data_IF_296887930495
#
_entry.id   IF_296887930495
#
_cell.length_a   1.000
_cell.length_b   1.000
_cell.length_c   1.000
_cell.angle_alpha   90.00
_cell.angle_beta   90.00
_cell.angle_gamma   90.00
#
_symmetry.space_group_name_H-M   'P 1'
#
loop_
_entity.id
_entity.type
_entity.pdbx_description
1 polymer ?
#
# COMPACT_ATOMS: atom_id res chain seq x y z
N UNK A 1 -25.98 -14.64 -6.21
CA UNK A 1 -25.12 -13.12 -7.04
C UNK A 1 -25.57 -12.27 -5.53
N UNK A 2 -24.36 -11.75 -5.03
CA UNK A 2 -24.65 -10.30 -4.45
C UNK A 2 -24.31 -9.20 -4.72
N UNK A 3 -25.05 -7.85 -4.37
CA UNK A 3 -25.23 -7.02 -5.62
C UNK A 3 -25.94 -6.13 -4.63
N UNK A 4 -25.61 -4.89 -4.66
CA UNK A 4 -25.94 -3.25 -4.20
C UNK A 4 -27.99 -3.70 -4.22
N UNK A 5 -28.39 -2.91 -3.42
CA UNK A 5 -29.81 -2.75 -3.51
C UNK A 5 -30.62 -1.92 -4.95
N UNK A 6 -29.65 -1.64 -5.75
CA UNK A 6 -30.33 -0.90 -6.98
C UNK A 6 -31.40 -1.81 -7.77
N UNK A 7 -32.31 -1.58 -7.79
CA UNK A 7 -33.66 -2.50 -8.25
C UNK A 7 -33.09 -3.08 -9.97
N UNK A 8 -32.13 -1.90 -10.66
CA UNK A 8 -31.72 -2.62 -11.92
C UNK A 8 -31.25 -3.77 -12.05
N UNK A 9 -30.24 -4.33 -11.04
CA UNK A 9 -29.60 -5.82 -11.07
C UNK A 9 -30.25 -6.71 -10.63
N UNK A 10 -31.71 -6.61 -10.79
CA UNK A 10 -32.74 -7.35 -10.29
C UNK A 10 -33.31 -7.83 -11.27
N UNK A 11 -33.68 -6.63 -12.45
CA UNK A 11 -33.99 -6.41 -13.77
C UNK A 11 -33.35 -7.88 -14.31
N UNK A 12 -31.91 -6.93 -14.53
CA UNK A 12 -30.79 -7.76 -15.52
C UNK A 12 -30.90 -9.16 -15.03
N UNK A 13 -30.80 -9.28 -13.90
CA UNK A 13 -30.24 -11.12 -13.31
C UNK A 13 -31.76 -11.55 -14.10
N UNK A 14 -32.69 -11.12 -13.67
CA UNK A 14 -33.70 -11.55 -14.59
C UNK A 14 -33.79 -12.13 -15.88
N UNK A 15 -32.91 -11.34 -16.58
CA UNK A 15 -32.52 -11.54 -17.90
C UNK A 15 -31.44 -12.44 -18.17
N UNK A 16 -30.71 -12.54 -17.63
CA UNK A 16 -29.16 -12.96 -18.31
C UNK A 16 -28.76 -14.05 -16.79
N UNK A 17 -29.21 -14.51 -15.65
CA UNK A 17 -28.71 -15.16 -14.66
C UNK A 17 -30.13 -15.78 -14.29
N UNK A 18 -31.58 -15.99 -14.60
CA UNK A 18 -32.59 -16.61 -13.96
C UNK A 18 -32.59 -17.32 -12.46
N UNK A 19 -31.80 -18.24 -12.90
CA UNK A 19 -31.49 -19.56 -12.17
C UNK A 19 -30.50 -18.98 -10.69
N UNK A 20 -29.71 -18.20 -10.66
CA UNK A 20 -28.63 -17.82 -9.47
C UNK A 20 -29.31 -17.10 -8.60
N UNK A 21 -29.66 -17.55 -6.96
CA UNK A 21 -30.05 -16.65 -5.80
C UNK A 21 -29.49 -15.21 -5.99
N UNK A 22 -30.21 -14.30 -5.76
CA UNK A 22 -29.82 -12.92 -5.63
C UNK A 22 -30.31 -12.46 -4.19
N UNK A 23 -29.04 -12.14 -3.80
CA UNK A 23 -28.91 -11.87 -2.18
C UNK A 23 -28.61 -10.29 -2.11
N UNK A 24 -29.49 -9.36 -1.72
CA UNK A 24 -29.13 -7.87 -1.93
C UNK A 24 -29.03 -7.25 -0.24
N UNK A 25 -28.47 -8.29 0.65
CA UNK A 25 -28.26 -7.83 2.08
C UNK A 25 -27.37 -7.04 2.17
N UNK A 26 -27.73 -5.81 3.01
CA UNK A 26 -26.75 -4.80 3.30
C UNK A 26 -25.17 -5.22 3.74
N UNK A 27 -25.10 -6.37 4.95
CA UNK A 27 -24.28 -6.97 5.38
C UNK A 27 -23.57 -7.70 4.10
N UNK A 28 -24.20 -8.01 3.40
CA UNK A 28 -23.50 -9.26 2.50
C UNK A 28 -22.78 -8.18 1.18
N UNK A 29 -23.26 -7.52 1.02
CA UNK A 29 -22.93 -6.50 -0.02
C UNK A 29 -21.42 -5.74 1.01
N UNK A 30 -21.53 -5.39 2.20
CA UNK A 30 -20.35 -4.95 2.61
C UNK A 30 -19.37 -5.45 2.68
N UNK A 31 -19.61 -6.51 3.03
CA UNK A 31 -18.70 -8.06 2.83
C UNK A 31 -17.98 -7.74 1.25
N UNK A 32 -18.77 -7.96 0.40
CA UNK A 32 -17.98 -8.09 -0.60
C UNK A 32 -17.60 -7.14 -1.36
N UNK A 33 -17.97 -5.58 -1.32
CA UNK A 33 -17.04 -4.63 -1.03
C UNK A 33 -15.99 -4.38 -0.43
N UNK A 34 -15.83 -4.77 1.14
CA UNK A 34 -14.45 -4.76 1.47
C UNK A 34 -13.37 -5.68 1.40
N UNK A 35 -14.04 -7.00 0.71
CA UNK A 35 -13.00 -7.95 0.11
C UNK A 35 -11.63 -7.39 -1.03
N UNK A 36 -12.64 -6.10 -1.85
CA UNK A 36 -11.85 -5.37 -2.72
C UNK A 36 -10.79 -4.10 -2.05
N UNK A 37 -10.83 -4.11 -1.01
CA UNK A 37 -10.38 -2.51 -0.38
C UNK A 37 -8.84 -3.13 -0.21
N UNK A 38 -8.06 -4.01 -0.04
CA UNK A 38 -6.71 -4.84 0.26
C UNK A 38 -6.24 -4.34 -1.15
N UNK A 39 -7.01 -4.60 -2.46
CA UNK A 39 -6.54 -4.20 -3.87
C UNK A 39 -6.51 -3.08 -4.01
N UNK A 40 -7.76 -2.36 -4.05
CA UNK A 40 -7.90 -1.12 -4.44
C UNK A 40 -7.31 0.10 -3.68
N UNK A 41 -6.01 -0.59 -2.46
CA UNK A 41 -5.18 0.20 -1.77
C UNK A 41 -3.98 -0.13 -2.68
N UNK A 42 -3.75 -0.96 -2.27
CA UNK A 42 -2.64 -1.19 -3.69
C UNK A 42 -2.57 -0.62 -4.88
N UNK A 43 -3.71 -0.96 -5.89
CA UNK A 43 -3.44 0.00 -6.90
C UNK A 43 -3.41 1.38 -6.90
N UNK A 44 -4.31 1.82 -5.88
CA UNK A 44 -4.42 3.06 -5.73
C UNK A 44 -2.99 3.59 -5.01
N UNK A 45 -2.00 3.01 -4.43
CA UNK A 45 -0.40 3.62 -4.07
C UNK A 45 0.19 3.17 -5.75
N UNK A 46 0.07 1.85 -6.45
CA UNK A 46 0.67 2.18 -7.58
C UNK A 46 0.38 2.99 -8.85
N UNK A 47 -1.18 3.44 -8.39
CA UNK A 47 -1.71 5.02 -9.59
C UNK A 47 -0.82 6.12 -8.86
N UNK A 48 -0.68 6.74 -7.74
CA UNK A 48 0.09 7.84 -7.33
C UNK A 48 1.22 7.95 -7.50
N UNK A 49 1.96 7.20 -8.35
CA UNK A 49 2.85 7.41 -9.57
C UNK A 49 2.38 7.31 -10.59
N UNK A 50 2.77 8.93 -11.51
CA UNK A 50 2.43 9.25 -12.74
C UNK A 50 2.93 8.70 -13.53
N UNK A 51 4.32 8.15 -13.29
CA UNK A 51 4.99 7.24 -14.44
C UNK A 51 5.22 5.89 -13.27
N UNK A 52 6.12 5.27 -14.40
CA UNK A 52 7.15 3.87 -13.78
C UNK A 52 8.07 4.68 -12.98
N UNK A 53 9.15 5.81 -13.86
CA UNK A 53 10.24 6.39 -13.81
C UNK A 53 9.83 7.04 -12.41
N UNK A 54 8.76 7.95 -11.88
CA UNK A 54 8.71 8.38 -10.59
C UNK A 54 8.92 7.72 -9.69
N UNK A 55 7.95 6.20 -9.51
CA UNK A 55 8.24 4.93 -8.25
C UNK A 55 9.31 4.46 -8.78
N UNK A 56 10.21 4.51 -10.21
CA UNK A 56 11.64 4.00 -9.96
C UNK A 56 12.62 4.45 -9.00
N UNK A 57 12.21 5.97 -9.26
CA UNK A 57 12.93 7.05 -8.57
C UNK A 57 13.00 7.09 -6.77
N UNK A 58 11.91 6.97 -6.56
CA UNK A 58 11.13 6.95 -5.40
C UNK A 58 11.69 5.78 -4.59
N UNK A 59 11.32 4.57 -5.46
CA UNK A 59 11.96 3.09 -4.49
C UNK A 59 13.69 3.42 -4.09
N UNK A 60 14.18 4.17 -5.21
CA UNK A 60 15.73 4.07 -5.50
C UNK A 60 16.16 5.07 -4.39
N UNK A 61 15.47 6.29 -3.82
CA UNK A 61 15.66 7.05 -2.63
C UNK A 61 14.94 6.52 -1.33
N UNK A 62 14.24 6.15 -1.57
CA UNK A 62 13.58 5.13 -0.16
C UNK A 62 14.89 4.04 0.52
N UNK A 63 14.86 3.19 -0.63
CA UNK A 63 15.71 1.84 -0.15
C UNK A 63 17.15 2.86 0.09
N UNK A 64 17.49 3.76 -0.46
CA UNK A 64 18.76 3.99 -0.20
C UNK A 64 19.18 4.87 1.49
N UNK A 65 17.27 5.73 1.42
CA UNK A 65 17.69 6.28 2.98
C UNK A 65 17.06 5.15 4.04
N UNK A 66 16.94 3.90 3.66
CA UNK A 66 15.95 3.42 4.72
C UNK A 66 17.75 2.42 5.28
N UNK A 67 18.75 2.01 3.99
CA UNK A 67 19.50 0.95 4.02
C UNK A 67 20.50 2.14 4.80
N UNK A 68 20.32 3.27 5.23
CA UNK A 68 21.23 4.25 5.59
C UNK A 68 20.96 4.28 7.56
N UNK A 69 19.97 4.02 7.37
CA UNK A 69 19.46 4.45 9.20
C UNK A 69 18.23 3.23 9.52
N UNK A 70 18.53 1.67 9.09
CA UNK A 70 17.95 0.68 9.58
C UNK A 70 19.43 -0.09 9.62
N UNK A 71 19.94 -0.43 11.08
CA UNK A 71 20.38 -1.45 10.98
C UNK A 71 19.94 -2.81 10.73
N UNK A 72 20.70 -3.69 10.27
CA UNK A 72 20.71 -5.20 9.88
C UNK A 72 20.17 -5.79 11.19
N UNK A 73 19.21 -6.72 11.18
CA UNK A 73 18.64 -7.61 12.21
C UNK A 73 19.83 -8.21 13.67
N UNK A 74 21.21 -8.10 12.68
CA UNK A 74 22.24 -8.96 13.85
C UNK A 74 22.14 -8.17 15.24
N UNK A 75 21.72 -9.21 16.04
CA UNK A 75 21.82 -8.71 17.37
C UNK A 75 22.74 -7.65 17.93
N UNK A 76 22.51 -6.62 17.54
CA UNK A 76 23.68 -5.69 17.93
C UNK A 76 23.40 -4.46 19.34
N UNK A 77 24.43 -5.10 20.35
CA UNK A 77 24.52 -3.98 21.58
C UNK A 77 23.57 -2.44 21.53
N UNK A 78 23.21 -1.89 23.21
CA UNK A 78 22.91 -0.77 22.62
C UNK A 78 24.30 0.49 22.00
N UNK A 79 24.91 0.24 22.49
CA UNK A 79 25.97 1.24 21.72
C UNK A 79 26.41 0.67 20.50
N UNK A 80 26.38 -0.01 19.69
CA UNK A 80 26.80 -0.36 18.83
C UNK A 80 25.07 0.16 17.39
N UNK A 81 24.02 0.27 18.01
CA UNK A 81 23.04 0.74 17.47
C UNK A 81 23.37 2.08 17.40
N UNK A 82 23.66 2.75 18.54
CA UNK A 82 24.30 4.44 19.03
C UNK A 82 25.24 4.97 17.95
N UNK A 83 26.20 4.30 17.79
CA UNK A 83 27.12 4.39 16.86
C UNK A 83 26.79 4.42 15.62
N UNK A 84 26.21 3.34 15.30
CA UNK A 84 25.58 3.38 13.62
C UNK A 84 24.81 4.49 13.47
N UNK A 85 23.15 5.64 14.39
CA UNK A 85 22.57 6.34 14.08
C UNK A 85 23.75 7.45 13.78
N UNK A 86 24.96 7.91 14.68
CA UNK A 86 25.90 8.69 14.32
C UNK A 86 26.00 8.69 13.39
N UNK A 87 26.77 8.02 12.80
CA UNK A 87 27.40 7.41 11.41
C UNK A 87 26.62 8.21 10.26
N UNK A 88 25.39 7.00 10.54
CA UNK A 88 24.11 7.45 9.62
C UNK A 88 23.96 8.90 9.52
N UNK A 89 23.55 8.99 10.51
CA UNK A 89 23.56 11.38 10.33
C UNK A 89 23.95 12.14 9.76
N UNK A 90 25.36 11.53 10.25
CA UNK A 90 26.79 12.20 9.73
C UNK A 90 26.57 11.59 8.04
N UNK A 91 26.66 10.61 7.80
CA UNK A 91 26.46 10.64 6.01
C UNK A 91 25.48 11.61 5.66
N UNK A 92 24.19 11.29 5.93
CA UNK A 92 22.86 12.09 5.73
C UNK A 92 23.58 13.39 5.56
N UNK A 93 23.59 14.24 6.74
CA UNK A 93 24.51 15.91 6.57
C UNK A 93 24.92 15.72 5.25
N UNK A 94 26.38 15.03 4.84
CA UNK A 94 27.09 14.99 4.07
C UNK A 94 26.15 15.25 2.62
N UNK A 95 25.44 13.98 2.67
CA UNK A 95 24.91 13.78 1.39
C UNK A 95 23.91 14.68 0.93
N UNK A 96 23.10 15.23 2.04
CA UNK A 96 21.94 16.44 1.94
C UNK A 96 22.39 17.52 1.86
N UNK A 97 23.96 18.02 1.63
CA UNK A 97 24.36 19.24 1.32
C UNK A 97 23.78 20.50 2.46
N UNK A 98 23.52 19.83 3.67
CA UNK A 98 22.77 20.70 5.08
C UNK A 98 24.47 21.03 5.61
N UNK A 99 24.85 22.40 4.96
CA UNK A 99 25.92 23.33 5.44
C UNK A 99 25.62 22.95 7.52
N UNK A 100 26.81 22.86 8.03
CA UNK A 100 26.50 22.96 9.13
C UNK A 100 26.85 24.59 9.84
#
# INVERSE_FOLDING_TARGET
MITDRVGSYGAARRQVMPDIEHRSHKGLNNRAENSHVPLRKRKRMMQGFRSPGSLQRFVSTFSAVRNLFVPPRSKRSAFQVHLHRLNAMAQWKAAASVIA
#
